data_IF_005992156480
#
_entry.id   IF_005992156480
#
_cell.length_a   1.000
_cell.length_b   1.000
_cell.length_c   1.000
_cell.angle_alpha   90.00
_cell.angle_beta   90.00
_cell.angle_gamma   90.00
#
_symmetry.space_group_name_H-M   'P 1'
#
loop_
_entity.id
_entity.type
_entity.pdbx_description
1 polymer ?
#
# COMPACT_ATOMS: atom_id res chain seq x y z
N UNK A 1 -10.64 -3.56 17.33
CA UNK A 1 -9.63 -2.90 16.80
C UNK A 1 -9.30 -1.83 16.52
N UNK A 2 -8.39 -1.05 16.98
CA UNK A 2 -8.20 -0.27 16.58
C UNK A 2 -8.24 0.04 15.01
N UNK A 3 -9.01 1.41 14.35
CA UNK A 3 -9.39 1.60 13.22
C UNK A 3 -8.05 2.10 12.75
N UNK A 4 -6.96 2.80 13.39
CA UNK A 4 -6.09 3.11 12.79
C UNK A 4 -4.97 1.99 13.04
N UNK A 5 -5.14 1.00 13.07
CA UNK A 5 -4.24 0.00 13.18
C UNK A 5 -4.89 -1.10 11.48
N UNK A 6 -5.58 -1.27 11.64
CA UNK A 6 -6.61 -2.08 10.34
C UNK A 6 -6.23 -1.29 9.08
N UNK A 7 -6.18 0.31 9.89
CA UNK A 7 -5.98 1.37 8.38
C UNK A 7 -4.29 1.11 7.54
N UNK A 8 -3.70 1.41 9.15
CA UNK A 8 -2.39 1.16 8.67
C UNK A 8 -1.70 -0.17 7.92
N UNK A 9 -2.22 -1.42 8.22
CA UNK A 9 -2.59 -2.63 7.27
C UNK A 9 -2.56 -2.29 6.53
N UNK A 10 -3.96 -2.04 6.13
CA UNK A 10 -3.95 -1.70 4.68
C UNK A 10 -3.18 -0.68 3.60
N UNK A 11 -2.44 0.05 4.15
CA UNK A 11 -1.71 0.88 3.75
C UNK A 11 -0.25 0.16 3.28
N UNK A 12 0.07 -0.56 3.79
CA UNK A 12 1.22 -1.92 3.57
C UNK A 12 0.83 -3.05 2.78
N UNK A 13 -1.01 -3.11 2.25
CA UNK A 13 -1.25 -4.17 1.53
C UNK A 13 -1.11 -2.92 -0.34
N UNK A 14 -1.28 -1.55 0.41
CA UNK A 14 -1.33 -0.87 -0.99
C UNK A 14 -0.14 -0.95 -1.69
N UNK A 15 1.33 -0.78 -0.56
CA UNK A 15 2.51 -0.26 -0.73
C UNK A 15 2.95 -1.86 -1.70
N UNK A 16 2.28 -2.70 -1.28
CA UNK A 16 2.95 -3.82 -1.99
C UNK A 16 2.82 -4.20 -3.02
N UNK A 17 0.75 -3.84 -3.44
CA UNK A 17 0.41 -3.88 -4.63
C UNK A 17 0.91 -3.37 -5.86
N UNK A 18 1.19 -1.71 -5.16
CA UNK A 18 1.90 -0.51 -6.09
C UNK A 18 3.43 -1.66 -6.25
N UNK A 19 4.14 -1.97 -5.39
CA UNK A 19 5.70 -2.60 -5.99
C UNK A 19 5.71 -3.66 -6.80
N UNK A 20 4.66 -4.21 -6.73
CA UNK A 20 4.25 -5.37 -7.86
C UNK A 20 3.85 -4.80 -9.26
N UNK A 21 3.16 -4.03 -9.21
CA UNK A 21 2.26 -4.21 -10.73
C UNK A 21 3.37 -2.53 -11.47
N UNK A 22 4.10 -2.09 -10.42
CA UNK A 22 5.10 -0.61 -11.26
C UNK A 22 6.28 -0.86 -10.74
N UNK A 23 7.71 -0.79 -11.59
CA UNK A 23 9.18 -1.12 -11.45
C UNK A 23 9.34 -0.18 -10.74
N UNK A 24 11.05 -0.39 -9.79
CA UNK A 24 11.25 0.28 -9.39
C UNK A 24 10.57 1.99 -8.74
N UNK A 25 9.60 1.16 -7.89
CA UNK A 25 9.01 2.07 -6.89
C UNK A 25 9.81 2.46 -5.30
N UNK A 26 9.61 3.31 -5.18
CA UNK A 26 10.33 3.81 -3.54
C UNK A 26 9.65 4.21 -3.01
N UNK A 27 9.38 3.46 -1.59
CA UNK A 27 8.61 3.45 -0.42
C UNK A 27 9.28 4.83 0.34
N UNK A 28 8.30 5.49 0.68
CA UNK A 28 9.13 6.28 2.10
C UNK A 28 8.07 6.50 3.40
N UNK A 29 7.16 7.32 3.49
CA UNK A 29 6.33 7.29 4.71
C UNK A 29 5.03 7.46 4.33
N UNK A 30 4.37 6.09 5.43
CA UNK A 30 2.51 5.75 4.77
C UNK A 30 2.05 6.33 6.47
N UNK A 31 1.80 7.15 6.98
CA UNK A 31 1.02 7.32 8.17
C UNK A 31 -0.93 7.30 8.17
N UNK A 32 -1.13 7.04 8.90
CA UNK A 32 -2.81 6.58 8.97
C UNK A 32 -3.51 8.09 9.89
N UNK A 33 -4.17 8.92 9.19
CA UNK A 33 -4.48 9.49 9.60
C UNK A 33 -6.38 9.53 10.09
N UNK A 34 -6.86 10.58 10.35
CA UNK A 34 -8.41 10.48 11.12
C UNK A 34 -9.88 10.34 10.41
N UNK A 35 -8.84 10.48 8.52
CA UNK A 35 -9.90 10.48 7.44
C UNK A 35 -9.69 9.45 6.62
N UNK A 36 -8.59 8.30 7.43
CA UNK A 36 -7.88 7.55 5.79
C UNK A 36 -6.30 7.47 5.76
N UNK A 37 -5.82 7.90 5.02
CA UNK A 37 -4.74 7.97 4.93
C UNK A 37 -3.81 8.78 4.10
N UNK A 38 -3.04 9.90 4.36
CA UNK A 38 -2.00 10.33 3.59
C UNK A 38 -1.05 9.58 3.04
N UNK A 39 -0.74 8.92 1.74
CA UNK A 39 -0.08 8.22 1.36
C UNK A 39 1.05 9.73 1.03
N UNK A 40 1.90 9.88 1.98
CA UNK A 40 3.23 10.48 1.27
C UNK A 40 4.16 9.48 0.76
N UNK A 41 4.04 8.88 -0.37
CA UNK A 41 4.60 7.70 -1.36
C UNK A 41 5.05 8.87 -2.41
N UNK A 42 6.28 9.75 -1.89
CA UNK A 42 7.04 10.10 -3.35
C UNK A 42 7.03 8.93 -4.26
N UNK A 43 6.72 8.22 -4.63
CA UNK A 43 6.36 7.23 -5.58
C UNK A 43 7.31 7.67 -6.64
N UNK A 44 8.42 7.44 -6.69
CA UNK A 44 9.77 8.05 -7.58
C UNK A 44 9.72 6.90 -8.84
N UNK A 45 8.71 7.02 -9.43
CA UNK A 45 7.66 6.26 -10.21
C UNK A 45 8.00 7.13 -11.55
N UNK A 46 9.04 6.46 -12.66
CA UNK A 46 8.81 7.11 -14.33
C UNK A 46 7.64 7.76 -15.11
N UNK A 47 6.59 7.19 -14.30
CA UNK A 47 4.74 7.73 -15.05
C UNK A 47 4.20 7.85 -13.54
N UNK A 48 3.21 9.24 -13.39
CA UNK A 48 2.82 9.63 -12.77
C UNK A 48 1.16 8.84 -12.50
N UNK A 49 0.86 8.10 -11.51
CA UNK A 49 -0.33 7.25 -11.32
C UNK A 49 -1.68 8.11 -11.64
N UNK A 50 -2.38 7.47 -12.53
CA UNK A 50 -3.53 8.03 -12.90
C UNK A 50 -4.98 7.45 -12.23
N UNK A 51 -6.03 7.79 -12.14
CA UNK A 51 -7.05 7.12 -11.84
C UNK A 51 -7.34 6.06 -12.53
N UNK A 52 -6.78 6.02 -13.51
CA UNK A 52 -6.78 4.43 -15.09
C UNK A 52 -6.22 3.68 -13.99
N UNK A 53 -5.61 4.04 -12.72
CA UNK A 53 -4.66 2.82 -12.69
C UNK A 53 -5.33 2.01 -11.17
N UNK A 54 -6.08 3.20 -10.82
CA UNK A 54 -7.11 2.51 -9.49
C UNK A 54 -7.41 1.51 -9.90
N UNK A 55 -8.19 1.14 -10.53
CA UNK A 55 -8.90 -0.82 -10.68
C UNK A 55 -7.65 -1.94 -10.68
N UNK A 56 -6.70 -1.10 -11.20
CA UNK A 56 -5.63 -2.60 -11.31
C UNK A 56 -4.81 -2.47 -9.98
N UNK A 57 -4.54 -1.79 -9.30
CA UNK A 57 -4.35 -2.08 -7.81
C UNK A 57 -5.07 -2.18 -6.89
N UNK A 58 -6.48 -1.56 -6.64
CA UNK A 58 -7.36 -2.73 -5.63
C UNK A 58 -7.34 -4.10 -6.11
N UNK A 59 -7.22 -4.33 -7.82
CA UNK A 59 -7.50 -5.74 -7.87
C UNK A 59 -6.55 -6.67 -7.29
N UNK A 60 -5.07 -6.31 -7.38
CA UNK A 60 -3.90 -6.58 -7.01
C UNK A 60 -3.90 -6.80 -5.43
N UNK A 61 -4.32 -5.99 -4.70
CA UNK A 61 -4.50 -5.17 -3.15
C UNK A 61 -5.69 -6.22 -2.80
N UNK A 62 -6.93 -6.78 -3.24
CA UNK A 62 -7.69 -7.63 -3.24
C UNK A 62 -6.63 -9.30 -3.45
N UNK A 63 -5.96 -9.89 -4.29
CA UNK A 63 -5.39 -10.73 -4.66
C UNK A 63 -4.28 -11.01 -3.18
N UNK A 64 -3.68 -9.94 -2.58
CA UNK A 64 -2.81 -10.00 -1.66
C UNK A 64 -3.26 -10.09 -0.54
N UNK A 65 -4.78 -9.62 -0.06
CA UNK A 65 -5.22 -9.85 0.72
C UNK A 65 -6.06 -11.41 0.47
N UNK A 66 -6.51 -11.85 -0.22
CA UNK A 66 -6.76 -13.64 -0.51
C UNK A 66 -5.46 -14.57 0.18
N UNK A 67 -4.25 -13.84 -0.42
CA UNK A 67 -3.19 -15.06 0.25
C UNK A 67 -2.83 -15.15 1.40
N UNK A 68 -4.05 -14.27 2.26
CA UNK A 68 -3.24 -14.51 3.66
C UNK A 68 -2.38 -14.69 3.99
N UNK A 69 -1.26 -13.67 3.97
CA UNK A 69 -0.21 -14.14 4.04
C UNK A 69 -0.07 -13.80 5.66
N UNK A 70 1.11 -14.22 6.44
CA UNK A 70 1.22 -13.76 8.46
C UNK A 70 2.43 -12.20 8.28
N UNK A 71 1.66 -11.57 8.72
CA UNK A 71 2.53 -10.29 9.00
C UNK A 71 3.52 -10.78 9.80
N UNK A 72 5.15 -10.15 9.83
CA UNK A 72 5.80 -10.85 10.60
C UNK A 72 6.92 -9.33 10.88
N UNK A 73 6.33 -8.98 12.19
CA UNK A 73 7.46 -7.96 12.79
C UNK A 73 8.74 -8.46 12.92
N UNK A 74 10.06 -8.07 12.77
CA UNK A 74 11.79 -8.63 13.10
C UNK A 74 11.98 -7.57 13.73
N UNK A 75 12.66 -7.81 14.92
CA UNK A 75 13.42 -6.17 15.63
C UNK A 75 14.61 -6.87 15.00
N UNK A 76 15.64 -6.21 14.24
CA UNK A 76 16.96 -5.76 14.02
C UNK A 76 17.67 -4.84 14.38
#
# INVERSE_FOLDING_TARGET
MDNNVMRHSAAHVMAAAVSRLFQDVKLDIGDATEDGFYFYYDFDLPKRLSQEDFPAIEQEMARIVAANYPFERLVV
#
